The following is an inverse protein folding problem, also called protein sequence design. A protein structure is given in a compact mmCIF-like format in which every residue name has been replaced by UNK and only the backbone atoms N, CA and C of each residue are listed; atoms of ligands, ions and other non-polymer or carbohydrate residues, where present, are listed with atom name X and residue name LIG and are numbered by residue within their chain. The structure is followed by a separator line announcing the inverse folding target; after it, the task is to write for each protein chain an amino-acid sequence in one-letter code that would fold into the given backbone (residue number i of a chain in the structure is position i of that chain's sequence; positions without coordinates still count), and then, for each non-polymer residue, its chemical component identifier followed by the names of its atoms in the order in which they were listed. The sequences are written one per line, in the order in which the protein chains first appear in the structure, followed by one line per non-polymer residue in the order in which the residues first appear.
data_IF_096975867367
#
_entry.id   IF_096975867367
#
_cell.length_a   1.000
_cell.length_b   1.000
_cell.length_c   1.000
_cell.angle_alpha   90.00
_cell.angle_beta   90.00
_cell.angle_gamma   90.00
#
_symmetry.space_group_name_H-M   'P 1'
#
loop_
_entity.id
_entity.type
_entity.pdbx_description
1 polymer ?
#
# COMPACT_ATOMS: atom_id res chain seq x y z
N UNK A 1 8.71 -4.98 7.81
CA UNK A 1 9.54 -3.99 7.37
C UNK A 1 8.39 -2.52 6.69
N UNK A 2 9.07 -1.56 6.97
CA UNK A 2 8.12 -0.55 5.84
C UNK A 2 9.13 0.04 5.32
N UNK A 3 9.03 -0.06 3.72
CA UNK A 3 9.61 0.24 2.54
C UNK A 3 8.61 1.87 1.89
N UNK A 4 9.76 2.61 2.03
CA UNK A 4 8.81 3.78 0.89
C UNK A 4 9.41 3.33 -0.49
N UNK A 5 8.60 3.64 -1.55
CA UNK A 5 8.41 3.22 -2.74
C UNK A 5 8.90 4.70 -3.13
N UNK A 6 9.90 5.44 -3.69
CA UNK A 6 9.69 6.89 -3.65
C UNK A 6 10.15 7.09 -5.41
N UNK A 7 9.83 8.03 -5.89
CA UNK A 7 10.10 8.38 -7.52
C UNK A 7 9.17 9.79 -8.15
N UNK A 8 9.29 10.30 -9.03
CA UNK A 8 8.45 11.21 -9.53
C UNK A 8 7.48 10.96 -9.96
N UNK A 9 6.56 11.32 -10.57
CA UNK A 9 5.14 11.37 -11.36
C UNK A 9 5.46 10.02 -12.77
N UNK A 10 4.93 8.92 -13.07
CA UNK A 10 5.67 7.97 -14.34
C UNK A 10 6.80 7.20 -14.01
N UNK A 11 7.58 7.66 -12.64
CA UNK A 11 8.65 6.96 -12.86
C UNK A 11 8.78 5.17 -12.35
N UNK A 12 7.14 4.34 -12.73
CA UNK A 12 6.68 3.23 -12.72
C UNK A 12 6.88 2.74 -11.90
N UNK A 13 6.72 3.29 -10.19
CA UNK A 13 6.25 2.69 -8.96
C UNK A 13 4.81 1.75 -8.87
N UNK A 14 3.94 2.43 -9.88
CA UNK A 14 3.11 1.31 -9.51
C UNK A 14 2.92 0.49 -10.90
N UNK A 15 3.83 0.52 -11.51
CA UNK A 15 4.13 -1.11 -12.54
C UNK A 15 4.68 -1.54 -11.76
N UNK A 16 5.87 -1.30 -11.23
CA UNK A 16 6.85 -1.74 -10.40
C UNK A 16 5.68 -3.14 -9.60
N UNK A 17 4.93 -2.68 -8.42
CA UNK A 17 3.84 -3.26 -7.78
C UNK A 17 3.12 -4.13 -8.14
N UNK A 18 1.90 -3.39 -9.43
CA UNK A 18 1.40 -4.62 -10.44
C UNK A 18 2.19 -5.62 -10.76
N UNK A 19 3.58 -5.34 -11.21
CA UNK A 19 4.10 -6.41 -11.63
C UNK A 19 4.60 -7.58 -10.57
N UNK A 20 5.00 -7.25 -8.98
CA UNK A 20 5.30 -7.78 -8.41
C UNK A 20 3.82 -8.51 -7.92
N UNK A 21 2.71 -7.58 -7.84
CA UNK A 21 1.76 -8.40 -7.52
C UNK A 21 0.95 -9.56 -8.30
N UNK A 22 1.49 -9.44 -9.61
CA UNK A 22 1.52 -10.67 -10.20
C UNK A 22 0.22 -9.74 -11.23
N UNK A 23 0.02 -8.61 -10.99
CA UNK A 23 -1.02 -7.82 -11.79
C UNK A 23 -0.62 -7.56 -13.39
N UNK A 24 0.37 -7.22 -13.27
CA UNK A 24 0.96 -7.38 -14.72
C UNK A 24 1.62 -8.56 -15.45
N UNK A 25 1.15 -8.96 -16.52
CA UNK A 25 1.47 -9.98 -17.32
C UNK A 25 2.78 -9.64 -18.16
N UNK A 26 2.72 -8.76 -18.83
CA UNK A 26 3.98 -8.18 -19.89
C UNK A 26 5.48 -7.48 -19.09
N UNK A 27 6.24 -8.28 -18.54
CA UNK A 27 7.73 -7.82 -18.15
C UNK A 27 8.32 -8.83 -18.47
N UNK A 28 9.61 -8.82 -18.44
CA UNK A 28 10.69 -9.05 -18.68
C UNK A 28 11.45 -9.55 -17.60
N UNK A 29 12.32 -10.55 -17.46
CA UNK A 29 12.79 -11.19 -16.03
C UNK A 29 11.73 -11.88 -14.86
N UNK A 30 12.38 -12.05 -14.01
CA UNK A 30 11.55 -12.78 -12.78
C UNK A 30 11.58 -11.98 -12.12
N UNK A 31 10.39 -12.37 -11.14
CA UNK A 31 10.12 -12.40 -9.49
C UNK A 31 9.60 -13.35 -8.89
N UNK A 32 10.11 -13.26 -7.45
CA UNK A 32 9.85 -13.90 -6.65
C UNK A 32 9.44 -13.63 -5.20
N UNK A 33 8.82 -13.90 -4.79
CA UNK A 33 7.93 -13.41 -4.00
C UNK A 33 7.78 -14.43 -2.14
N UNK A 34 8.39 -14.95 -1.38
CA UNK A 34 8.36 -15.85 -0.31
C UNK A 34 8.97 -16.80 -1.21
N UNK A 35 10.02 -17.03 -2.02
CA UNK A 35 10.29 -18.48 -2.83
C UNK A 35 9.35 -18.96 -3.61
N UNK A 36 8.22 -17.87 -4.05
CA UNK A 36 7.34 -18.32 -5.02
C UNK A 36 7.54 -17.31 -6.26
N UNK A 37 8.01 -17.70 -7.04
CA UNK A 37 7.71 -17.41 -8.85
C UNK A 37 6.58 -17.56 -9.82
N UNK A 38 5.59 -18.34 -9.39
CA UNK A 38 4.51 -18.52 -10.25
C UNK A 38 3.59 -17.18 -10.22
N UNK A 39 2.75 -16.65 -10.81
CA UNK A 39 2.36 -15.54 -10.80
C UNK A 39 1.12 -15.59 -9.77
N UNK A 40 0.58 -16.57 -10.38
CA UNK A 40 -1.02 -16.72 -9.58
C UNK A 40 -0.60 -17.72 -8.02
N UNK A 41 0.06 -18.28 -8.23
CA UNK A 41 0.81 -18.67 -6.58
C UNK A 41 0.94 -17.75 -5.69
N UNK A 42 2.02 -16.69 -6.36
CA UNK A 42 2.71 -15.86 -5.35
C UNK A 42 1.58 -14.61 -4.92
N UNK A 43 0.18 -14.70 -5.62
CA UNK A 43 -0.55 -13.62 -4.97
C UNK A 43 -1.34 -14.03 -3.49
N UNK A 44 -1.27 -15.36 -3.11
CA UNK A 44 -1.54 -15.75 -1.43
C UNK A 44 -0.53 -15.18 -0.54
N UNK A 45 0.57 -15.05 -1.38
CA UNK A 45 1.66 -13.81 -0.19
C UNK A 45 1.02 -12.22 -0.18
N UNK A 46 0.61 -11.81 -1.12
CA UNK A 46 0.26 -10.11 -1.30
C UNK A 46 -0.92 -9.89 -1.30
N UNK A 47 -1.07 -9.03 -1.00
CA UNK A 47 -1.96 -8.06 -0.56
C UNK A 47 -1.69 -6.43 -1.06
N UNK A 48 -2.45 -5.97 -2.09
CA UNK A 48 -2.27 -4.77 -2.91
C UNK A 48 -3.56 -4.44 -2.45
N UNK A 49 -3.38 -2.41 -2.26
CA UNK A 49 -4.38 -1.82 -2.67
C UNK A 49 -4.86 -1.74 -4.19
N UNK A 50 -6.31 -2.03 -4.07
CA UNK A 50 -7.37 -1.89 -5.91
C UNK A 50 -8.24 -1.07 -5.20
N UNK A 51 -8.90 -0.53 -6.33
CA UNK A 51 -9.70 0.38 -6.87
C UNK A 51 -11.05 0.05 -6.73
N UNK A 52 -12.20 -0.05 -5.74
CA UNK A 52 -13.12 -0.78 -5.61
C UNK A 52 -14.27 -0.17 -6.67
N UNK A 53 -13.60 0.05 -7.98
CA UNK A 53 -14.31 0.06 -9.54
C UNK A 53 -15.07 -0.57 -9.56
N UNK A 54 -14.52 -2.12 -9.38
CA UNK A 54 -15.28 -3.68 -9.72
C UNK A 54 -16.35 -3.72 -9.31
N UNK A 55 -17.10 -3.03 -7.82
CA UNK A 55 -17.85 -2.87 -7.36
C UNK A 55 -18.89 -2.15 -7.85
N UNK A 56 -20.63 -2.09 -7.95
CA UNK A 56 -21.44 -0.81 -8.19
C UNK A 56 -21.96 -0.33 -6.95
N UNK A 57 -21.58 1.31 -6.74
CA UNK A 57 -21.91 2.01 -6.00
C UNK A 57 -23.40 1.44 -5.39
N UNK A 58 -24.05 0.60 -5.66
CA UNK A 58 -25.17 0.26 -5.05
C UNK A 58 -25.17 -1.00 -3.82
N UNK A 59 -23.37 -1.30 -4.38
CA UNK A 59 -23.17 -2.71 -3.34
C UNK A 59 -22.97 -2.22 -1.81
N UNK A 60 -22.80 -2.61 -0.84
CA UNK A 60 -22.51 -2.22 0.57
C UNK A 60 -20.87 -2.66 0.83
N UNK A 61 -20.60 -2.14 2.00
CA UNK A 61 -19.17 -2.69 2.41
C UNK A 61 -19.20 -3.82 2.47
N UNK A 62 -20.16 -4.99 3.46
CA UNK A 62 -20.60 -5.77 3.64
C UNK A 62 -20.32 -7.24 2.12
N UNK A 63 -20.84 -6.52 1.20
CA UNK A 63 -21.30 -6.96 -0.22
C UNK A 63 -20.02 -7.31 -0.89
N UNK A 64 -18.89 -6.13 -0.19
CA UNK A 64 -17.19 -6.32 -0.76
C UNK A 64 -16.53 -7.20 0.09
N UNK A 65 -16.93 -7.51 1.33
CA UNK A 65 -15.93 -8.08 2.09
C UNK A 65 -16.75 -10.09 1.90
N UNK A 66 -17.81 -10.13 1.92
CA UNK A 66 -18.51 -11.38 1.41
C UNK A 66 -17.64 -12.15 0.11
N UNK A 67 -17.25 -11.04 -1.09
CA UNK A 67 -16.29 -11.40 -1.87
C UNK A 67 -15.00 -11.43 -1.69
N UNK A 68 -14.27 -10.46 -0.75
CA UNK A 68 -12.84 -11.29 -0.35
C UNK A 68 -12.66 -12.18 0.47
N UNK A 69 -14.08 -12.73 1.65
CA UNK A 69 -14.12 -14.10 1.94
C UNK A 69 -13.93 -15.00 1.06
N UNK A 70 -14.47 -15.55 -0.32
CA UNK A 70 -14.44 -16.22 -1.48
C UNK A 70 -13.53 -16.21 -2.18
N UNK A 71 -12.52 -15.19 -2.10
CA UNK A 71 -11.37 -14.65 -2.88
C UNK A 71 -10.31 -14.95 -2.69
N UNK A 72 -10.22 -15.22 -1.05
CA UNK A 72 -8.83 -14.76 -0.20
C UNK A 72 -9.39 -15.49 1.00
N UNK A 73 -8.63 -17.17 1.11
CA UNK A 73 -8.99 -18.14 1.97
C UNK A 73 -8.21 -17.31 3.21
N UNK A 74 -7.35 -16.37 3.37
CA UNK A 74 -6.24 -15.50 4.52
C UNK A 74 -7.00 -14.58 4.93
N UNK A 75 -8.52 -14.44 4.33
CA UNK A 75 -9.63 -12.95 5.21
C UNK A 75 -9.52 -13.18 6.31
N UNK A 76 -9.29 -12.46 7.10
CA UNK A 76 -9.86 -12.56 8.92
C UNK A 76 -10.57 -11.34 9.01
N UNK A 77 -11.65 -12.60 9.28
CA UNK A 77 -13.37 -11.42 9.34
C UNK A 77 -12.99 -10.27 10.67
N UNK A 78 -12.69 -11.00 11.73
CA UNK A 78 -12.53 -10.63 13.09
C UNK A 78 -11.55 -9.05 13.33
N UNK A 79 -10.65 -9.40 11.96
CA UNK A 79 -9.23 -8.57 11.67
C UNK A 79 -10.35 -7.11 11.11
N UNK A 80 -10.88 -7.39 10.12
CA UNK A 80 -12.15 -6.84 9.12
C UNK A 80 -12.87 -5.87 10.19
N UNK A 81 -13.49 -6.57 10.66
CA UNK A 81 -14.67 -5.90 11.77
C UNK A 81 -13.88 -4.97 12.84
N UNK A 82 -12.89 -5.27 13.54
CA UNK A 82 -12.00 -3.70 14.45
C UNK A 82 -11.43 -3.09 13.83
N UNK A 83 -11.00 -3.24 12.34
CA UNK A 83 -10.94 -2.51 11.23
C UNK A 83 -11.81 -1.75 10.93
N UNK A 84 -12.87 -1.85 10.77
CA UNK A 84 -13.96 -1.11 10.49
C UNK A 84 -14.33 -0.22 11.68
N UNK A 85 -14.38 -0.94 12.96
CA UNK A 85 -14.66 0.10 13.82
C UNK A 85 -13.47 1.22 14.25
N UNK A 86 -12.62 1.10 14.19
CA UNK A 86 -11.59 2.43 14.21
C UNK A 86 -11.11 3.21 13.11
N UNK A 87 -11.78 2.71 11.91
CA UNK A 87 -12.13 3.65 10.80
C UNK A 87 -13.17 4.10 11.43
N UNK A 88 -14.05 4.06 11.63
CA UNK A 88 -15.74 4.52 11.87
C UNK A 88 -16.50 4.24 10.46
N UNK A 89 -16.26 3.33 9.85
CA UNK A 89 -16.76 2.58 8.55
C UNK A 89 -17.76 1.12 9.13
N UNK A 90 -19.25 1.64 8.59
CA UNK A 90 -20.23 0.59 9.10
C UNK A 90 -20.35 -0.05 7.62
N UNK A 91 -20.78 -1.35 7.97
CA UNK A 91 -20.83 -2.64 6.87
C UNK A 91 -21.85 -2.12 5.93
N UNK A 92 -22.89 -1.39 6.54
CA UNK A 92 -24.04 -1.30 6.23
C UNK A 92 -23.95 -0.31 5.03
N UNK A 93 -22.95 0.86 4.96
CA UNK A 93 -23.04 1.84 4.02
C UNK A 93 -22.77 1.04 2.87
N UNK A 94 -23.45 2.31 1.59
CA UNK A 94 -23.06 1.56 0.28
C UNK A 94 -21.81 2.54 -0.02
N UNK A 95 -21.08 1.62 -1.29
CA UNK A 95 -20.19 2.06 -1.81
C UNK A 95 -20.19 3.84 -2.41
N UNK A 96 -21.48 3.83 -2.91
CA UNK A 96 -21.86 5.44 -3.66
C UNK A 96 -21.94 6.52 -2.79
N UNK A 97 -22.39 5.92 -1.54
CA UNK A 97 -22.50 7.15 -0.31
C UNK A 97 -20.91 7.31 0.48
N UNK A 98 -20.02 6.46 0.10
CA UNK A 98 -18.46 6.65 0.70
C UNK A 98 -17.96 8.23 0.22
N UNK A 99 -17.69 8.95 1.29
CA UNK A 99 -16.51 9.80 0.74
C UNK A 99 -15.30 9.16 -0.25
N UNK A 100 -14.14 9.97 -1.10
CA UNK A 100 -13.31 9.54 -1.12
C UNK A 100 -12.14 8.75 -0.29
N UNK A 101 -11.89 9.66 1.26
CA UNK A 101 -10.99 9.07 2.53
C UNK A 101 -11.80 8.00 3.17
N UNK A 102 -13.10 7.87 2.99
CA UNK A 102 -14.37 6.45 3.30
C UNK A 102 -14.01 5.39 2.41
N UNK A 103 -13.58 5.69 1.17
CA UNK A 103 -13.60 4.41 0.19
C UNK A 103 -11.89 4.36 0.20
N UNK A 104 -10.95 5.08 0.64
CA UNK A 104 -9.26 4.77 0.90
C UNK A 104 -9.47 3.87 2.10
N UNK A 105 -10.29 3.95 2.97
CA UNK A 105 -10.21 3.20 4.20
C UNK A 105 -10.62 2.06 4.84
N UNK A 106 -11.71 1.85 3.40
CA UNK A 106 -12.50 0.42 3.39
C UNK A 106 -11.12 0.03 2.71
N UNK A 107 -10.52 0.29 1.73
CA UNK A 107 -9.20 -0.47 0.81
C UNK A 107 -8.50 -1.11 1.77
N UNK A 108 -8.00 0.07 2.74
CA UNK A 108 -6.93 0.23 3.75
C UNK A 108 -7.60 -1.82 5.02
N UNK A 109 -8.31 -1.16 5.03
CA UNK A 109 -9.35 -2.37 5.97
C UNK A 109 -9.15 -3.58 5.36
N UNK A 110 -10.06 -3.87 3.81
CA UNK A 110 -9.71 -5.03 3.41
C UNK A 110 -8.24 -5.95 3.09
N UNK A 111 -7.18 -4.90 3.19
CA UNK A 111 -6.16 -5.19 2.59
C UNK A 111 -5.06 -5.71 3.79
N UNK A 112 -5.93 -4.88 5.01
CA UNK A 112 -5.06 -5.67 6.46
C UNK A 112 -5.56 -6.55 6.90
N UNK A 113 -6.97 -6.95 6.28
CA UNK A 113 -8.16 -8.22 6.57
C UNK A 113 -7.48 -9.53 6.31
N UNK A 114 -6.26 -9.51 5.10
CA UNK A 114 -5.76 -10.51 4.59
C UNK A 114 -4.44 -10.66 5.74
N UNK A 115 -3.80 -12.21 6.14
CA UNK A 115 -2.67 -12.71 6.48
C UNK A 115 -1.69 -12.50 5.49
N UNK A 116 -1.37 -11.44 4.65
CA UNK A 116 -0.30 -11.45 3.86
C UNK A 116 1.53 -11.63 4.47
N UNK A 117 2.28 -11.37 3.38
CA UNK A 117 3.47 -11.45 3.79
C UNK A 117 4.08 -10.18 3.53
N UNK A 118 3.47 -9.59 2.36
CA UNK A 118 3.79 -8.69 1.62
C UNK A 118 2.58 -7.84 1.25
N UNK A 119 2.65 -6.76 1.66
CA UNK A 119 1.91 -5.63 1.68
C UNK A 119 2.25 -4.47 0.53
N UNK A 120 1.30 -3.97 -0.57
CA UNK A 120 1.48 -3.27 -1.65
C UNK A 120 0.61 -2.25 -1.48
N UNK A 121 0.77 -0.72 -0.84
CA UNK A 121 -0.05 0.41 -0.71
C UNK A 121 0.95 1.20 -1.81
N UNK A 122 -0.29 1.65 -3.04
CA UNK A 122 0.20 2.34 -3.83
C UNK A 122 -1.28 3.47 -3.62
N UNK A 123 0.07 4.90 -3.36
CA UNK A 123 -0.59 6.37 -2.99
C UNK A 123 -1.60 6.38 -2.12
N UNK A 124 -1.89 5.41 -1.29
CA UNK A 124 -3.00 5.26 -0.07
C UNK A 124 -3.16 6.42 0.81
N UNK A 125 -3.13 7.63 0.60
CA UNK A 125 -3.12 9.25 0.83
C UNK A 125 -3.45 9.96 0.17
N UNK A 126 -3.78 9.54 -1.20
CA UNK A 126 -3.92 10.32 -2.40
C UNK A 126 -5.60 10.62 -2.36
N UNK A 127 -5.81 12.28 -1.88
CA UNK A 127 -7.16 13.04 -2.27
C UNK A 127 -7.80 12.54 -0.85
N UNK A 128 -6.90 12.17 0.24
CA UNK A 128 -7.26 11.76 1.98
C UNK A 128 -6.73 12.99 2.58
N UNK A 129 -8.11 12.85 3.48
CA UNK A 129 -7.96 14.50 4.23
C UNK A 129 -7.26 13.90 5.40
N UNK A 130 -6.58 15.46 6.41
CA UNK A 130 -5.36 14.79 7.50
C UNK A 130 -6.06 13.87 8.66
N UNK A 131 -7.38 13.98 8.85
CA UNK A 131 -7.65 13.10 10.02
C UNK A 131 -7.60 11.32 9.42
N UNK A 132 -8.20 11.06 8.15
CA UNK A 132 -8.21 9.96 7.75
C UNK A 132 -7.02 9.25 7.05
N UNK A 133 -5.96 10.59 6.81
CA UNK A 133 -4.85 9.79 6.52
C UNK A 133 -3.95 9.23 8.45
N UNK A 134 -4.04 10.12 8.83
CA UNK A 134 -3.24 9.82 10.75
C UNK A 134 -3.83 8.41 10.56
N UNK A 135 -5.05 8.02 10.73
CA UNK A 135 -5.94 6.78 10.93
C UNK A 135 -5.39 5.96 9.76
N UNK A 136 -5.29 5.92 8.80
CA UNK A 136 -4.45 4.92 7.80
C UNK A 136 -3.47 4.44 8.21
N UNK A 137 -2.55 5.73 8.83
CA UNK A 137 -0.74 5.53 9.20
C UNK A 137 -1.10 4.25 10.29
N UNK A 138 -1.92 4.93 11.31
CA UNK A 138 -2.16 4.23 12.63
C UNK A 138 -2.67 2.83 12.37
N UNK A 139 -3.52 2.43 11.76
CA UNK A 139 -3.74 1.11 11.08
C UNK A 139 -2.90 0.23 10.33
N UNK A 140 -2.34 0.69 10.00
CA UNK A 140 -0.26 0.41 9.21
C UNK A 140 0.00 -0.18 10.52
N UNK A 141 0.40 0.62 11.71
CA UNK A 141 1.15 0.18 12.31
C UNK A 141 0.90 -0.89 13.31
N UNK A 142 -0.57 -0.63 13.62
CA UNK A 142 -1.67 -1.69 14.29
C UNK A 142 -1.79 -2.92 13.62
N UNK A 143 -1.96 -3.05 12.54
CA UNK A 143 -2.33 -4.46 11.57
C UNK A 143 -1.46 -5.23 11.12
N UNK A 144 -0.49 -4.41 10.42
CA UNK A 144 0.76 -5.15 9.57
C UNK A 144 1.31 -6.31 10.96
N UNK A 145 1.62 -7.31 10.11
CA UNK A 145 2.09 -8.52 10.73
C UNK A 145 3.83 -8.08 11.34
N UNK A 146 4.16 -8.65 12.28
CA UNK A 146 5.96 -8.00 12.56
C UNK A 146 6.02 -8.70 11.40
N UNK A 147 6.21 -9.58 10.96
CA UNK A 147 7.29 -10.75 10.09
C UNK A 147 6.98 -9.98 8.39
N UNK A 148 5.57 -8.96 8.46
CA UNK A 148 5.48 -8.63 7.19
C UNK A 148 6.38 -7.53 6.38
N UNK A 149 6.67 -7.49 5.33
CA UNK A 149 7.08 -6.08 4.64
C UNK A 149 5.57 -5.09 4.35
N UNK A 150 5.86 -4.02 4.33
CA UNK A 150 5.15 -3.16 3.95
C UNK A 150 5.60 -1.99 2.73
N UNK A 151 5.53 -1.89 1.66
CA UNK A 151 5.48 -1.45 0.50
C UNK A 151 5.19 -0.35 0.38
N UNK A 152 5.39 0.63 0.20
CA UNK A 152 4.25 2.16 0.30
C UNK A 152 4.56 3.25 -0.99
N UNK A 153 3.91 2.86 -1.81
CA UNK A 153 4.26 4.27 -2.80
C UNK A 153 3.51 5.67 -1.93
N UNK A 154 3.76 7.03 -1.99
CA UNK A 154 3.40 7.88 -1.67
C UNK A 154 4.12 9.41 -1.95
N UNK A 155 3.47 10.37 -2.30
CA UNK A 155 4.50 11.92 -2.39
C UNK A 155 4.26 12.21 -1.04
N UNK A 156 3.71 11.85 0.32
CA UNK A 156 3.43 12.64 1.62
C UNK A 156 4.74 11.77 2.28
N UNK A 157 5.99 11.77 1.98
CA UNK A 157 6.79 11.03 3.04
C UNK A 157 6.97 11.54 4.34
N UNK A 158 6.34 12.52 4.72
CA UNK A 158 6.52 13.46 6.16
C UNK A 158 5.88 12.51 6.90
N UNK A 159 4.45 12.25 6.96
CA UNK A 159 3.71 11.91 7.67
C UNK A 159 4.00 10.30 8.32
N UNK A 160 4.81 9.64 7.38
CA UNK A 160 5.42 7.91 7.06
C UNK A 160 6.75 8.21 7.48
N UNK A 161 7.41 9.07 7.48
CA UNK A 161 9.00 8.97 7.91
C UNK A 161 9.94 8.73 8.87
N UNK A 162 8.87 8.78 10.02
CA UNK A 162 9.20 7.93 11.43
C UNK A 162 8.90 7.00 11.50
N UNK A 163 8.24 6.42 10.56
CA UNK A 163 7.87 4.79 10.69
C UNK A 163 8.69 3.94 9.44
N UNK A 164 9.22 4.30 8.63
CA UNK A 164 10.12 4.51 7.71
C UNK A 164 11.48 3.29 7.65
N UNK A 165 12.06 2.05 7.49
CA UNK A 165 12.93 1.32 7.70
C UNK A 165 14.01 1.41 6.51
N UNK A 166 13.24 1.57 5.44
CA UNK A 166 13.95 1.55 4.16
C UNK A 166 13.28 2.49 2.42
N UNK A 167 13.88 2.92 2.14
CA UNK A 167 13.85 3.97 1.06
C UNK A 167 14.31 3.42 -0.47
N UNK A 168 13.93 3.07 -1.35
CA UNK A 168 14.19 2.70 -2.75
C UNK A 168 13.22 3.68 -3.59
N UNK A 169 14.69 4.16 -4.36
CA UNK A 169 14.10 5.44 -4.91
C UNK A 169 14.11 5.00 -6.65
N UNK A 170 13.00 5.26 -7.54
CA UNK A 170 12.77 5.02 -8.89
C UNK A 170 12.95 6.15 -9.55
N UNK A 171 13.82 6.06 -10.37
CA UNK A 171 14.03 7.54 -11.35
C UNK A 171 14.36 6.33 -13.24
N UNK A 172 13.66 6.98 -13.79
CA UNK A 172 13.87 6.89 -14.98
C UNK A 172 13.26 5.37 -15.69
N UNK A 173 12.37 4.82 -14.86
CA UNK A 173 12.07 3.23 -14.94
C UNK A 173 12.77 2.29 -13.98
N UNK A 174 13.76 2.91 -13.44
CA UNK A 174 15.46 1.86 -12.65
C UNK A 174 15.02 2.33 -11.30
N UNK A 175 15.19 1.22 -10.68
CA UNK A 175 16.06 1.33 -9.49
C UNK A 175 17.60 2.07 -9.12
N UNK A 176 17.07 3.84 -8.65
CA UNK A 176 18.35 3.99 -8.64
C UNK A 176 18.97 4.04 -7.25
N UNK A 177 18.81 4.25 -6.45
CA UNK A 177 19.04 3.65 -5.21
C UNK A 177 18.45 3.04 -4.23
N UNK A 178 18.71 2.32 -2.87
CA UNK A 178 18.51 2.08 -2.09
C UNK A 178 19.34 2.11 -0.70
N UNK A 179 18.65 2.81 0.15
CA UNK A 179 19.41 3.08 1.66
C UNK A 179 18.03 2.70 2.77
N UNK A 180 18.64 2.58 3.81
CA UNK A 180 18.20 2.45 5.08
C UNK A 180 18.05 3.78 5.93
N UNK A 181 16.37 4.18 6.43
CA UNK A 181 16.31 5.71 6.61
C UNK A 181 16.75 6.20 7.77
N UNK A 182 17.85 4.56 8.56
CA UNK A 182 18.85 5.50 9.83
C UNK A 182 19.48 5.77 9.42
N UNK A 183 20.25 5.36 8.04
CA UNK A 183 21.23 6.14 7.65
C UNK A 183 21.05 7.08 6.75
N UNK A 184 20.38 7.36 5.95
CA UNK A 184 19.98 9.03 5.80
C UNK A 184 19.65 10.16 6.92
N UNK A 185 19.10 9.38 7.96
CA UNK A 185 18.76 10.06 9.54
C UNK A 185 20.03 10.53 10.36
N UNK A 186 21.13 9.76 9.92
CA UNK A 186 22.20 9.91 10.91
C UNK A 186 23.22 10.87 9.84
N UNK A 187 23.11 11.25 8.50
CA UNK A 187 23.19 12.38 7.85
C UNK A 187 22.74 13.87 8.21
N UNK A 188 21.81 13.73 8.63
CA UNK A 188 21.07 14.52 9.36
C UNK A 188 20.22 15.49 8.37
N UNK A 189 19.87 14.25 7.24
CA UNK A 189 18.56 14.48 6.12
C UNK A 189 17.07 13.95 6.43
N UNK A 190 16.82 14.84 6.12
CA UNK A 190 14.96 14.48 5.57
C UNK A 190 14.92 13.61 4.75
N UNK A 191 13.88 12.46 4.86
CA UNK A 191 14.21 11.05 3.45
C UNK A 191 13.39 12.47 2.26
N UNK A 192 12.63 13.28 2.79
CA UNK A 192 12.24 14.42 1.50
C UNK A 192 13.32 14.92 1.11
N UNK A 193 14.13 15.70 1.36
CA UNK A 193 15.29 16.12 1.21
C UNK A 193 16.51 15.09 0.73
N UNK A 194 16.93 14.22 1.18
CA UNK A 194 17.18 13.23 0.45
C UNK A 194 17.03 12.77 -1.04
N UNK A 195 15.56 12.93 -1.12
CA UNK A 195 14.67 12.52 -2.38
C UNK A 195 15.01 13.49 -3.20
N UNK A 196 14.73 14.78 -2.77
CA UNK A 196 14.85 15.95 -3.79
C UNK A 196 16.18 16.56 -4.49
N UNK A 197 17.19 15.85 -3.61
CA UNK A 197 18.36 16.18 -3.77
C UNK A 197 18.77 15.64 -5.34
N UNK A 198 18.04 14.26 -5.83
CA UNK A 198 18.26 13.53 -6.71
C UNK A 198 17.39 14.07 -7.81
N UNK A 199 16.68 15.23 -7.87
CA UNK A 199 16.29 16.02 -8.83
C UNK A 199 16.52 17.07 -8.89
N UNK A 200 17.47 17.81 -8.44
CA UNK A 200 17.96 18.87 -8.23
C UNK A 200 19.01 19.34 -9.72
N UNK A 201 18.47 20.33 -10.09
CA UNK A 201 19.65 20.88 -11.76
C UNK A 201 18.47 19.91 -12.67
N UNK A 202 17.60 19.61 -12.78
CA UNK A 202 16.71 18.55 -14.25
C UNK A 202 15.48 19.59 -14.46
N UNK A 203 15.52 21.12 -14.11
CA UNK A 203 14.88 22.30 -14.45
C UNK A 203 15.34 21.97 -16.39
#
# INVERSE_FOLDING_TARGET
KIVALVGANGAGKTSLMRVIAGLAKQYKGSVEVCGEADEDRRKQYIAMTDSLSAFRDSRKIKDVADFYRLVYPDFDDKQFADILEFMNLNEDERLGSLSKGMKEKLIIALVFSRKAKLYLLDEPFSGVDAMSRRKIIKSMLLWKPEEATLVISDHVLDEIAPVIDEVVLIKKHSVLEQRSAEEIRAEQESIEEWYEGFYEGEE
#
